data_IF_245251662199
#
_entry.id   IF_245251662199
#
_cell.length_a   1.000
_cell.length_b   1.000
_cell.length_c   1.000
_cell.angle_alpha   90.00
_cell.angle_beta   90.00
_cell.angle_gamma   90.00
#
_symmetry.space_group_name_H-M   'P 1'
#
loop_
_entity.id
_entity.type
_entity.pdbx_description
1 polymer ?
#
# COMPACT_ATOMS: atom_id res chain seq x y z
N UNK A 1 8.20 -4.68 14.27
CA UNK A 1 8.30 -2.90 13.68
C UNK A 1 6.41 -2.87 13.46
N UNK A 2 5.90 -1.84 14.06
CA UNK A 2 4.03 -1.27 13.82
C UNK A 2 4.26 -1.90 12.37
N UNK A 3 4.90 -1.27 10.86
CA UNK A 3 4.46 -1.47 9.66
C UNK A 3 4.58 -2.60 9.14
N UNK A 4 5.17 -3.65 9.80
CA UNK A 4 5.59 -4.87 9.55
C UNK A 4 4.04 -5.92 10.15
N UNK A 5 3.14 -5.47 10.78
CA UNK A 5 2.45 -6.28 11.33
C UNK A 5 1.26 -5.83 10.65
N UNK A 6 0.69 -6.87 10.16
CA UNK A 6 -0.72 -6.80 9.43
C UNK A 6 -1.90 -6.07 9.70
N UNK A 7 -2.18 -6.77 11.24
CA UNK A 7 -3.16 -6.08 11.84
C UNK A 7 -3.20 -4.41 11.83
N UNK A 8 -2.31 -4.04 12.38
CA UNK A 8 -1.72 -2.54 12.21
C UNK A 8 -1.59 -2.00 10.79
N UNK A 9 -0.85 -2.58 10.14
CA UNK A 9 -1.52 -2.12 8.48
C UNK A 9 -3.35 -1.71 7.73
N UNK A 10 -3.70 -2.84 8.60
CA UNK A 10 -4.80 -3.06 7.97
C UNK A 10 -6.02 -2.41 8.82
N UNK A 11 -5.54 -1.87 10.39
CA UNK A 11 -6.04 -0.52 10.56
C UNK A 11 -5.81 0.78 10.01
N UNK A 12 -4.74 1.06 9.86
CA UNK A 12 -4.33 2.19 8.83
C UNK A 12 -4.72 2.32 7.54
N UNK A 13 -4.90 1.52 6.69
CA UNK A 13 -5.97 1.33 5.59
C UNK A 13 -7.55 1.61 6.24
N UNK A 14 -7.57 0.84 6.66
CA UNK A 14 -9.78 1.42 7.57
C UNK A 14 -9.48 2.73 7.88
N UNK A 15 -8.77 2.67 8.48
CA UNK A 15 -9.08 4.80 8.47
C UNK A 15 -8.37 5.59 7.43
N UNK A 16 -7.86 5.04 7.17
CA UNK A 16 -7.47 6.23 5.03
C UNK A 16 -8.73 6.11 4.87
N UNK A 17 -9.57 4.95 4.46
CA UNK A 17 -10.29 4.82 3.56
C UNK A 17 -11.62 5.17 4.42
N UNK A 18 -11.63 5.42 5.38
CA UNK A 18 -12.84 6.03 6.66
C UNK A 18 -12.87 7.96 6.42
N UNK A 19 -11.26 7.81 6.34
CA UNK A 19 -10.93 9.56 6.30
C UNK A 19 -11.44 9.98 4.75
N UNK A 20 -10.73 9.00 4.02
CA UNK A 20 -10.97 9.61 2.28
C UNK A 20 -12.55 9.15 1.63
N UNK A 21 -13.65 8.84 2.33
CA UNK A 21 -14.51 8.13 1.72
C UNK A 21 -14.72 7.17 0.41
N UNK A 22 -12.97 6.53 0.60
CA UNK A 22 -13.06 5.74 -0.83
C UNK A 22 -13.44 4.13 -0.59
N UNK A 23 -14.13 4.12 -1.45
CA UNK A 23 -14.49 2.48 -1.78
C UNK A 23 -13.69 1.62 -1.22
N UNK A 24 -13.94 0.71 0.22
CA UNK A 24 -13.01 -0.27 -0.03
C UNK A 24 -12.92 -1.25 -0.72
N UNK A 25 -14.17 -1.53 -1.33
CA UNK A 25 -13.78 -2.40 -2.36
C UNK A 25 -12.62 -2.42 -3.43
N UNK A 26 -11.62 -1.83 -3.38
CA UNK A 26 -10.54 -1.82 -4.44
C UNK A 26 -9.44 -1.91 -3.57
N UNK A 27 -9.20 -2.05 -2.54
CA UNK A 27 -8.32 -2.12 -1.47
C UNK A 27 -8.32 -3.39 -0.34
N UNK A 28 -7.17 -4.27 -0.75
CA UNK A 28 -6.99 -5.34 -0.05
C UNK A 28 -5.50 -5.46 0.93
N UNK A 29 -5.99 -5.82 2.42
CA UNK A 29 -4.46 -5.83 2.96
C UNK A 29 -4.27 -7.57 3.10
N UNK A 30 -2.94 -7.93 2.65
CA UNK A 30 -3.10 -9.35 2.60
C UNK A 30 -1.65 -9.97 3.33
N UNK A 31 -1.76 -10.91 3.86
CA UNK A 31 -0.71 -12.10 4.14
C UNK A 31 0.43 -12.39 2.76
N UNK A 32 1.70 -11.72 3.08
CA UNK A 32 2.76 -12.71 2.42
C UNK A 32 2.70 -14.28 2.38
N UNK A 33 2.95 -14.71 1.39
CA UNK A 33 2.95 -16.31 1.29
C UNK A 33 4.26 -16.44 1.59
N UNK A 34 4.95 -17.57 2.19
CA UNK A 34 5.74 -18.33 2.25
C UNK A 34 7.41 -17.87 2.40
N UNK A 35 7.78 -17.05 3.31
CA UNK A 35 9.20 -17.68 3.70
C UNK A 35 8.80 -17.30 5.40
N UNK A 36 8.93 -18.27 6.58
CA UNK A 36 8.90 -18.27 8.16
C UNK A 36 9.66 -17.15 8.18
N UNK A 37 8.95 -15.89 8.68
CA UNK A 37 9.21 -14.34 9.33
C UNK A 37 8.43 -13.52 9.97
N UNK A 38 8.27 -13.08 10.67
CA UNK A 38 7.25 -12.61 12.05
C UNK A 38 6.18 -11.67 11.17
N UNK A 39 6.59 -10.90 9.87
CA UNK A 39 6.39 -9.51 9.65
C UNK A 39 5.79 -9.03 8.48
N UNK A 40 4.78 -9.08 7.47
CA UNK A 40 4.73 -8.56 6.78
C UNK A 40 2.98 -7.61 6.16
N UNK A 41 3.48 -6.29 6.36
CA UNK A 41 2.23 -5.44 5.64
C UNK A 41 2.00 -5.51 4.38
N UNK A 42 1.50 -6.34 3.78
CA UNK A 42 1.39 -5.82 2.38
C UNK A 42 0.11 -5.71 2.15
N UNK A 43 -0.52 -4.61 0.87
CA UNK A 43 -1.40 -4.09 0.62
C UNK A 43 -1.52 -4.28 -0.88
N UNK A 44 -3.08 -5.01 -1.11
CA UNK A 44 -2.71 -5.36 -2.51
C UNK A 44 -4.10 -4.23 -3.30
N UNK A 45 -4.08 -3.66 -4.19
CA UNK A 45 -4.67 -2.27 -4.17
C UNK A 45 -5.62 -2.93 -5.87
N UNK A 46 -6.53 -2.45 -6.26
CA UNK A 46 -7.23 -3.13 -7.53
C UNK A 46 -6.90 -1.72 -7.63
N UNK A 47 -7.00 -1.77 -9.63
CA UNK A 47 -7.12 -0.56 -10.18
C UNK A 47 -8.10 -1.25 -10.99
N UNK A 48 -8.81 0.31 -11.43
CA UNK A 48 -10.59 0.02 -11.44
C UNK A 48 -10.63 -0.50 -13.42
N UNK A 49 -9.10 -0.30 -13.90
CA UNK A 49 -9.60 -0.72 -14.98
C UNK A 49 -8.33 -1.70 -15.36
N UNK A 50 -7.07 -1.53 -14.60
CA UNK A 50 -5.85 -2.35 -14.87
C UNK A 50 -6.25 -3.88 -14.50
N UNK A 51 -5.77 -4.97 -15.52
CA UNK A 51 -5.95 -6.09 -14.74
C UNK A 51 -4.35 -7.07 -14.63
N UNK A 52 -3.63 -5.90 -13.99
CA UNK A 52 -2.65 -5.59 -13.09
C UNK A 52 -2.24 -6.04 -11.26
N UNK A 53 -1.92 -7.15 -11.02
CA UNK A 53 -1.56 -6.64 -9.49
C UNK A 53 -0.89 -6.01 -8.92
N UNK A 54 -1.68 -4.95 -8.61
CA UNK A 54 -0.81 -3.86 -7.87
C UNK A 54 -0.51 -3.96 -6.47
N UNK A 55 0.61 -3.92 -5.78
CA UNK A 55 0.70 -3.57 -4.59
C UNK A 55 1.36 -2.98 -3.86
N UNK A 56 1.32 -2.33 -2.72
CA UNK A 56 2.35 -1.97 -1.52
C UNK A 56 2.88 -2.30 -0.69
N UNK A 57 4.28 -2.49 -0.46
CA UNK A 57 5.06 -3.28 0.61
C UNK A 57 5.95 -2.50 1.16
N UNK A 58 6.29 -2.40 2.46
CA UNK A 58 7.52 -1.94 3.07
C UNK A 58 8.68 -2.86 2.84
N UNK A 59 9.91 -1.83 2.38
CA UNK A 59 11.47 -2.01 2.47
C UNK A 59 12.05 -1.42 3.06
N UNK A 60 13.38 -2.43 3.16
CA UNK A 60 14.48 -1.22 3.61
C UNK A 60 15.51 -0.87 3.08
N UNK A 61 15.34 0.54 2.77
CA UNK A 61 16.18 1.05 1.82
C UNK A 61 17.06 2.37 2.66
N UNK A 62 18.29 2.16 2.81
CA UNK A 62 19.12 3.23 3.11
C UNK A 62 19.00 3.05 5.04
N UNK A 63 18.74 1.84 5.25
CA UNK A 63 18.57 1.30 6.59
C UNK A 63 16.90 1.71 6.95
N UNK A 64 16.41 2.92 7.32
CA UNK A 64 15.15 3.17 6.88
C UNK A 64 14.18 2.40 6.06
N UNK A 65 12.60 1.91 6.59
CA UNK A 65 11.43 1.62 5.86
C UNK A 65 11.22 2.59 5.13
N UNK A 66 10.91 2.12 3.88
CA UNK A 66 9.86 2.91 2.55
C UNK A 66 8.79 2.19 1.79
N UNK A 67 7.67 2.67 1.79
CA UNK A 67 6.82 1.54 1.43
C UNK A 67 6.89 2.06 -0.33
N UNK A 68 6.62 1.03 -0.75
CA UNK A 68 7.12 0.92 -2.15
C UNK A 68 6.02 0.54 -2.99
N UNK A 69 5.41 0.76 -4.36
CA UNK A 69 4.55 0.36 -5.07
C UNK A 69 5.00 -0.48 -6.12
N UNK A 70 4.52 -1.53 -6.34
CA UNK A 70 4.93 -2.49 -7.18
C UNK A 70 3.53 -2.52 -8.76
N UNK A 71 4.30 -2.41 -9.76
CA UNK A 71 3.03 -3.06 -10.76
C UNK A 71 3.86 -4.26 -11.34
N UNK A 72 3.14 -4.99 -11.30
CA UNK A 72 3.50 -7.09 -11.75
C UNK A 72 3.35 -6.10 -13.41
N UNK A 73 4.47 -7.38 -14.08
CA UNK A 73 4.38 -7.35 -15.17
C UNK A 73 3.21 -7.87 -16.27
N UNK A 74 3.06 -7.43 -17.27
CA UNK A 74 1.84 -8.01 -17.93
C UNK A 74 2.18 -8.67 -19.28
N UNK A 75 1.84 -9.69 -19.58
CA UNK A 75 1.83 -10.28 -20.64
C UNK A 75 1.38 -9.94 -21.67
N UNK A 76 0.18 -9.17 -21.78
CA UNK A 76 -0.09 -8.57 -23.16
C UNK A 76 -0.12 -6.67 -22.71
N UNK A 77 -0.26 -6.06 -23.88
CA UNK A 77 -0.39 -4.78 -23.80
C UNK A 77 -1.48 -4.31 -23.24
N UNK A 78 -1.84 -3.34 -22.93
CA UNK A 78 -3.57 -2.80 -22.42
C UNK A 78 -3.85 -1.38 -22.98
N UNK A 79 -4.63 -1.34 -23.61
CA UNK A 79 -5.20 -0.32 -24.17
C UNK A 79 -6.37 0.10 -23.83
N UNK A 80 -6.28 1.53 -23.68
CA UNK A 80 -7.12 2.37 -23.00
C UNK A 80 -7.74 3.76 -24.31
N UNK A 81 -8.79 4.17 -24.16
CA UNK A 81 -9.50 5.09 -24.56
C UNK A 81 -9.04 6.56 -23.62
N UNK A 82 -9.59 7.66 -24.20
CA UNK A 82 -9.01 9.10 -23.08
C UNK A 82 -9.89 8.73 -21.68
N UNK A 83 -11.25 8.14 -21.52
CA UNK A 83 -11.79 8.01 -20.44
C UNK A 83 -11.16 7.08 -19.64
N UNK A 84 -10.95 5.90 -20.09
CA UNK A 84 -9.82 4.74 -19.44
C UNK A 84 -8.79 5.55 -18.83
N UNK A 85 -8.09 6.39 -19.39
CA UNK A 85 -6.29 7.11 -19.32
C UNK A 85 -6.97 7.47 -17.75
N UNK A 86 -7.88 8.34 -18.14
CA UNK A 86 -8.48 9.42 -16.97
C UNK A 86 -8.74 8.79 -15.88
N UNK A 87 -9.41 8.09 -15.76
CA UNK A 87 -10.04 6.33 -14.29
C UNK A 87 -8.18 6.13 -14.11
N UNK A 88 -7.40 5.16 -14.65
CA UNK A 88 -6.45 4.48 -14.24
C UNK A 88 -5.73 6.25 -13.75
N UNK A 89 -5.40 6.94 -14.20
CA UNK A 89 -4.75 8.31 -13.14
C UNK A 89 -5.35 8.32 -12.10
N UNK A 90 -6.69 8.78 -11.89
CA UNK A 90 -7.25 8.83 -10.48
C UNK A 90 -6.78 7.32 -9.54
N UNK A 91 -7.14 5.95 -10.44
CA UNK A 91 -6.67 5.20 -9.55
C UNK A 91 -5.18 5.03 -8.99
N UNK A 92 -4.16 6.15 -9.87
CA UNK A 92 -2.64 6.04 -9.63
C UNK A 92 -2.75 7.07 -8.50
N UNK A 93 -3.70 8.29 -8.62
CA UNK A 93 -3.59 9.36 -7.62
C UNK A 93 -3.80 8.54 -6.08
N UNK A 94 -4.75 7.88 -5.87
CA UNK A 94 -5.10 7.20 -4.79
C UNK A 94 -4.23 6.18 -4.57
N UNK A 95 -3.22 5.70 -5.21
CA UNK A 95 -2.66 4.85 -4.31
C UNK A 95 -0.91 5.48 -4.34
N UNK A 96 -0.58 6.54 -4.90
CA UNK A 96 -0.12 7.64 -4.44
C UNK A 96 -0.25 7.80 -3.00
N UNK A 97 -1.49 8.51 -2.96
CA UNK A 97 -1.91 8.93 -1.55
C UNK A 97 -1.82 7.92 -0.43
N UNK A 98 -2.22 6.65 -0.83
CA UNK A 98 -2.24 5.33 0.32
C UNK A 98 -0.98 5.77 0.52
N UNK A 99 -0.08 5.00 -0.48
CA UNK A 99 1.65 4.91 -0.40
C UNK A 99 2.16 6.21 0.64
N UNK A 100 1.74 7.27 0.40
CA UNK A 100 2.54 8.47 1.08
C UNK A 100 1.77 8.32 2.86
N UNK A 101 0.45 8.22 3.02
CA UNK A 101 -0.15 7.87 4.21
C UNK A 101 0.14 6.58 4.74
N UNK A 102 0.80 5.73 4.42
CA UNK A 102 1.41 4.25 5.23
C UNK A 102 2.75 4.66 5.71
N UNK A 103 3.54 5.27 4.71
CA UNK A 103 5.11 6.04 5.14
C UNK A 103 5.06 6.98 6.31
N UNK A 104 3.82 7.95 6.15
CA UNK A 104 3.33 9.03 7.19
C UNK A 104 3.44 8.35 8.54
N UNK A 105 2.78 6.94 8.57
CA UNK A 105 2.00 6.38 9.91
C UNK A 105 3.19 5.74 10.35
N UNK A 106 4.12 4.88 9.37
CA UNK A 106 5.71 3.93 9.72
C UNK A 106 5.90 5.32 10.28
N UNK A 107 6.34 6.43 9.88
CA UNK A 107 7.31 7.73 10.89
C UNK A 107 7.17 7.82 11.90
N UNK A 108 5.53 8.41 12.21
CA UNK A 108 5.20 8.34 12.92
C UNK A 108 5.16 7.29 14.34
N UNK A 109 5.15 5.84 14.24
CA UNK A 109 4.93 5.08 15.05
C UNK A 109 6.75 4.44 15.10
N UNK A 110 7.44 5.01 14.56
CA UNK A 110 8.64 4.89 14.89
C UNK A 110 9.64 6.10 15.98
N UNK A 111 9.29 7.31 15.93
CA UNK A 111 9.15 8.28 16.29
C UNK A 111 8.78 7.97 17.78
N UNK A 112 7.39 7.51 17.89
CA UNK A 112 6.97 6.81 19.54
C UNK A 112 7.34 6.09 19.91
N UNK A 113 8.21 4.96 19.36
CA UNK A 113 8.80 3.57 19.49
C UNK A 113 9.85 4.31 20.26
N UNK A 114 10.44 5.14 19.45
CA UNK A 114 11.54 6.38 20.05
C UNK A 114 12.14 6.89 21.09
N UNK A 115 10.75 7.61 21.30
CA UNK A 115 10.40 8.32 22.37
C UNK A 115 10.33 7.85 23.42
N UNK A 116 9.67 6.78 23.67
CA UNK A 116 9.39 5.33 24.54
C UNK A 116 10.72 4.58 25.02
N UNK A 117 12.05 5.08 24.55
CA UNK A 117 12.59 4.28 25.02
C UNK A 117 12.93 3.22 25.03
N UNK A 118 12.83 2.22 24.02
CA UNK A 118 13.16 0.72 23.87
C UNK A 118 14.56 0.95 22.88
#
# INVERSE_FOLDING_TARGET
>A
MPYRNQETVASWVRDYLEDRNVDASSVSVLEKEFTPGPDSGLVVVALSNASTVTYIQPVIADGHPRWMVTFEPRTEGFDLDAAGVARLSADLSTLADLCGYLQERTEQAIAEATAAGV
#
